data_IF_056064042284
#
_entry.id   IF_056064042284
#
_cell.length_a   1.000
_cell.length_b   1.000
_cell.length_c   1.000
_cell.angle_alpha   90.00
_cell.angle_beta   90.00
_cell.angle_gamma   90.00
#
_symmetry.space_group_name_H-M   'P 1'
#
loop_
_entity.id
_entity.type
_entity.pdbx_description
1 polymer ?
#
# COMPACT_ATOMS: atom_id res chain seq x y z
N UNK A 1 -19.75 -16.38 -1.73
CA UNK A 1 -18.90 -16.55 -2.42
C UNK A 1 -19.40 -17.10 -3.77
N UNK A 2 -20.04 -17.93 -4.02
CA UNK A 2 -21.45 -18.46 -5.08
C UNK A 2 -22.02 -17.07 -5.59
N UNK A 3 -22.33 -16.35 -5.02
CA UNK A 3 -22.60 -15.29 -5.60
C UNK A 3 -22.05 -14.04 -6.29
N UNK A 4 -20.54 -14.38 -6.49
CA UNK A 4 -19.64 -13.47 -7.16
C UNK A 4 -19.10 -14.42 -8.31
N UNK A 5 -19.24 -15.64 -8.26
CA UNK A 5 -19.15 -16.66 -9.20
C UNK A 5 -19.74 -16.47 -10.35
N UNK A 6 -21.26 -16.45 -10.41
CA UNK A 6 -22.20 -16.92 -11.42
C UNK A 6 -22.17 -15.49 -12.54
N UNK A 7 -22.26 -14.22 -11.71
CA UNK A 7 -22.94 -13.24 -12.64
C UNK A 7 -21.41 -13.60 -13.59
N UNK A 8 -19.99 -13.76 -13.69
CA UNK A 8 -19.11 -13.61 -14.49
C UNK A 8 -19.03 -15.08 -15.20
N UNK A 9 -19.91 -16.13 -14.69
CA UNK A 9 -20.04 -17.21 -16.14
C UNK A 9 -21.13 -17.14 -16.50
N UNK A 10 -21.84 -16.23 -17.24
CA UNK A 10 -22.66 -15.30 -17.91
C UNK A 10 -22.71 -14.75 -19.03
N UNK A 11 -21.51 -14.08 -18.37
CA UNK A 11 -20.84 -13.08 -19.72
C UNK A 11 -20.75 -13.70 -21.57
N UNK A 12 -21.62 -12.69 -21.96
CA UNK A 12 -20.42 -13.21 -23.76
C UNK A 12 -19.14 -13.19 -23.85
N UNK A 13 -18.80 -13.93 -24.44
CA UNK A 13 -16.95 -13.54 -24.85
C UNK A 13 -17.10 -12.53 -25.38
N UNK A 14 -16.38 -11.92 -24.88
CA UNK A 14 -15.84 -10.45 -25.94
C UNK A 14 -16.11 -9.48 -25.09
N UNK A 15 -17.15 -9.53 -23.91
CA UNK A 15 -17.43 -7.99 -23.37
C UNK A 15 -16.40 -7.85 -22.30
N UNK A 16 -15.81 -6.63 -22.65
CA UNK A 16 -14.70 -5.64 -21.65
C UNK A 16 -15.17 -5.09 -20.76
N UNK A 17 -16.26 -4.85 -20.63
CA UNK A 17 -17.33 -4.42 -19.09
C UNK A 17 -18.04 -4.73 -18.57
N UNK A 18 -17.88 -5.79 -17.60
CA UNK A 18 -18.74 -6.55 -16.48
C UNK A 18 -19.57 -5.04 -15.79
N UNK A 19 -20.97 -4.86 -16.16
CA UNK A 19 -22.23 -4.31 -14.97
C UNK A 19 -22.54 -4.68 -13.72
N UNK A 20 -21.83 -4.51 -13.00
CA UNK A 20 -22.85 -5.96 -11.72
C UNK A 20 -24.18 -5.23 -11.30
N UNK A 21 -24.97 -6.31 -11.26
CA UNK A 21 -26.38 -5.80 -11.08
C UNK A 21 -26.35 -5.81 -9.71
N UNK A 22 -27.41 -4.67 -9.19
CA UNK A 22 -27.61 -3.77 -7.57
C UNK A 22 -26.81 -4.89 -6.38
N UNK A 23 -27.56 -6.27 -6.76
CA UNK A 23 -27.54 -7.44 -5.93
C UNK A 23 -26.04 -7.76 -5.89
N UNK A 24 -25.55 -7.91 -6.93
CA UNK A 24 -24.03 -8.15 -6.87
C UNK A 24 -22.89 -7.46 -6.06
N UNK A 25 -23.51 -6.12 -6.21
CA UNK A 25 -22.88 -5.20 -6.13
C UNK A 25 -23.08 -5.07 -4.41
N UNK A 26 -24.00 -5.04 -3.84
CA UNK A 26 -24.76 -5.61 -2.53
C UNK A 26 -23.57 -6.55 -1.80
N UNK A 27 -23.70 -7.63 -2.34
CA UNK A 27 -22.59 -9.08 -1.79
C UNK A 27 -21.97 -8.85 -1.96
N UNK A 28 -20.58 -7.99 -2.67
CA UNK A 28 -19.14 -7.39 -3.00
C UNK A 28 -19.28 -6.79 -1.69
N UNK A 29 -20.13 -5.75 -1.56
CA UNK A 29 -19.52 -4.75 -0.64
C UNK A 29 -19.99 -5.31 1.05
N UNK A 30 -20.73 -6.58 1.05
CA UNK A 30 -20.88 -7.10 2.27
C UNK A 30 -19.57 -8.30 2.80
N UNK A 31 -19.36 -8.91 1.53
CA UNK A 31 -17.73 -9.48 1.25
C UNK A 31 -16.77 -8.32 2.22
N UNK A 32 -16.57 -7.55 1.13
CA UNK A 32 -15.16 -6.42 1.90
C UNK A 32 -15.16 -5.47 3.04
N UNK A 33 -16.65 -5.66 3.80
CA UNK A 33 -16.92 -5.26 4.93
C UNK A 33 -16.61 -6.32 6.48
N UNK A 34 -16.86 -7.28 5.28
CA UNK A 34 -16.20 -8.58 6.28
C UNK A 34 -14.85 -8.80 6.54
N UNK A 35 -14.18 -8.63 5.28
CA UNK A 35 -12.59 -8.29 5.52
C UNK A 35 -12.33 -7.20 6.23
N UNK A 36 -12.43 -6.13 6.14
CA UNK A 36 -12.39 -5.31 6.64
C UNK A 36 -12.27 -5.21 8.39
N UNK A 37 -13.68 -6.08 8.81
CA UNK A 37 -13.50 -6.27 10.12
C UNK A 37 -12.46 -7.47 10.32
N UNK A 38 -12.61 -8.28 10.26
CA UNK A 38 -11.63 -9.74 9.82
C UNK A 38 -9.97 -8.81 10.07
N UNK A 39 -9.60 -8.11 9.15
CA UNK A 39 -7.77 -7.56 9.24
C UNK A 39 -7.62 -6.71 10.03
N UNK A 40 -9.03 -6.13 11.11
CA UNK A 40 -8.57 -5.08 12.06
C UNK A 40 -8.99 -5.74 13.29
N UNK A 41 -9.50 -6.62 13.37
CA UNK A 41 -9.22 -7.71 14.60
C UNK A 41 -8.03 -9.07 14.57
N UNK A 42 -7.47 -9.25 12.74
CA UNK A 42 -6.65 -10.45 13.29
C UNK A 42 -5.25 -9.13 13.51
N UNK A 43 -5.36 -8.27 13.48
CA UNK A 43 -4.36 -6.99 13.46
C UNK A 43 -4.06 -6.46 14.97
N UNK A 44 -5.24 -6.39 15.89
CA UNK A 44 -5.63 -6.55 17.47
C UNK A 44 -4.86 -7.60 18.21
N UNK A 45 -4.79 -8.49 17.43
CA UNK A 45 -4.48 -9.86 18.39
C UNK A 45 -2.99 -10.49 18.15
N UNK A 46 -1.79 -9.71 17.29
CA UNK A 46 -1.17 -10.11 16.68
C UNK A 46 -1.17 -10.97 15.16
N UNK A 47 -0.74 -10.34 14.64
CA UNK A 47 -1.06 -11.29 13.29
C UNK A 47 -0.03 -12.32 13.47
N UNK A 48 -0.37 -13.19 13.31
CA UNK A 48 0.14 -14.79 12.67
C UNK A 48 -0.50 -15.16 11.52
N UNK A 49 0.79 -16.70 11.17
CA UNK A 49 0.32 -17.44 10.15
C UNK A 49 -1.02 -17.62 10.26
N UNK A 50 -1.45 -18.88 11.03
CA UNK A 50 -2.88 -19.46 11.06
C UNK A 50 -3.47 -19.06 12.22
N UNK A 51 -5.00 -19.12 12.21
CA UNK A 51 -5.80 -19.12 13.03
C UNK A 51 -7.01 -19.99 12.90
N UNK A 52 -7.20 -20.52 14.07
CA UNK A 52 -8.56 -21.02 14.61
C UNK A 52 -9.58 -20.37 14.86
N UNK A 53 -10.91 -19.99 13.91
CA UNK A 53 -11.90 -19.26 14.52
C UNK A 53 -13.07 -20.32 14.61
N UNK A 54 -13.31 -20.91 15.67
CA UNK A 54 -14.62 -21.77 15.79
C UNK A 54 -14.24 -23.02 15.28
N UNK A 55 -15.00 -23.06 14.08
CA UNK A 55 -14.51 -24.81 12.88
C UNK A 55 -14.01 -24.23 12.30
N UNK A 56 -13.36 -23.44 11.87
CA UNK A 56 -13.11 -22.34 10.21
C UNK A 56 -11.12 -21.99 10.84
N UNK A 57 -10.67 -22.57 10.02
CA UNK A 57 -9.09 -22.61 9.76
C UNK A 57 -8.94 -21.15 9.10
N UNK A 58 -8.21 -20.11 9.00
CA UNK A 58 -7.66 -19.20 8.45
C UNK A 58 -6.45 -19.14 8.29
N UNK A 59 -5.11 -19.00 7.16
CA UNK A 59 -4.10 -18.94 6.84
C UNK A 59 -4.11 -17.21 6.03
N UNK A 60 -3.04 -16.92 6.76
CA UNK A 60 -2.55 -15.61 6.60
C UNK A 60 -1.36 -15.64 5.46
N UNK A 61 -1.18 -14.63 4.25
CA UNK A 61 -0.49 -15.16 3.10
C UNK A 61 -0.20 -13.62 2.80
N UNK A 62 1.57 -13.60 2.48
CA UNK A 62 1.94 -12.30 2.49
C UNK A 62 2.46 -11.96 1.05
N UNK A 63 1.82 -11.72 0.28
CA UNK A 63 2.69 -11.60 -1.50
C UNK A 63 2.74 -13.00 -1.74
N UNK A 64 1.89 -13.99 -1.86
CA UNK A 64 1.99 -15.20 -2.10
C UNK A 64 2.85 -16.40 -1.24
N UNK A 65 3.55 -15.92 -0.30
CA UNK A 65 3.76 -16.79 0.78
C UNK A 65 3.09 -16.42 2.80
N UNK A 66 3.01 -17.90 2.56
CA UNK A 66 2.91 -17.87 3.92
C UNK A 66 3.54 -16.42 4.90
N UNK A 67 2.69 -16.24 5.70
CA UNK A 67 2.63 -14.66 6.85
C UNK A 67 3.80 -14.97 7.46
N UNK A 68 4.81 -14.35 7.63
CA UNK A 68 6.54 -14.43 8.78
C UNK A 68 6.37 -13.22 9.51
N UNK A 69 6.46 -13.08 10.84
CA UNK A 69 6.48 -12.31 12.08
C UNK A 69 7.72 -11.31 11.50
N UNK A 70 8.64 -11.61 10.52
CA UNK A 70 9.84 -10.49 10.35
C UNK A 70 9.17 -9.64 9.40
N UNK A 71 8.25 -9.74 8.40
CA UNK A 71 6.88 -8.87 7.51
C UNK A 71 5.67 -8.41 8.61
N UNK A 72 6.26 -8.23 9.78
CA UNK A 72 5.05 -7.63 10.53
C UNK A 72 4.96 -6.06 10.13
N UNK A 73 3.84 -5.57 9.41
CA UNK A 73 3.47 -4.47 10.08
C UNK A 73 3.04 -4.21 11.33
N UNK A 74 2.74 -2.75 11.76
CA UNK A 74 2.38 -2.63 13.07
C UNK A 74 1.06 -2.07 13.43
N UNK A 75 0.04 -1.53 12.05
CA UNK A 75 -1.01 -1.55 12.00
C UNK A 75 -1.17 -1.88 10.33
N UNK A 76 -2.55 -2.13 10.34
CA UNK A 76 -3.43 -2.23 9.04
C UNK A 76 -4.68 -1.58 8.89
N UNK A 77 -4.78 -0.18 8.07
CA UNK A 77 -5.38 0.97 8.42
C UNK A 77 -6.52 0.56 7.00
N UNK A 78 -8.06 0.28 7.15
CA UNK A 78 -8.42 -0.09 5.58
C UNK A 78 -8.78 1.63 5.42
N UNK A 79 -8.61 1.89 3.79
CA UNK A 79 -8.59 2.97 3.27
C UNK A 79 -9.85 3.59 2.85
N UNK A 80 -10.63 2.95 3.09
CA UNK A 80 -12.19 3.42 3.12
C UNK A 80 -12.32 4.35 4.25
N UNK A 81 -11.67 4.49 5.30
CA UNK A 81 -11.31 4.94 7.03
C UNK A 81 -10.77 6.31 6.55
N UNK A 82 -10.28 6.48 5.16
CA UNK A 82 -9.10 7.39 4.87
C UNK A 82 -10.00 8.42 4.24
N UNK A 83 -10.14 10.16 4.88
CA UNK A 83 -9.94 10.86 4.24
C UNK A 83 -8.67 11.37 3.66
N UNK A 84 -9.00 11.59 2.51
CA UNK A 84 -8.12 11.82 1.32
C UNK A 84 -8.34 12.92 0.37
N UNK A 85 -9.24 13.63 0.71
CA UNK A 85 -9.74 14.86 0.26
C UNK A 85 -8.73 15.79 0.51
N UNK A 86 -7.64 15.36 0.33
CA UNK A 86 -6.39 17.02 -0.39
C UNK A 86 -5.85 16.29 -1.26
N UNK A 87 -6.15 15.67 -2.03
CA UNK A 87 -5.61 15.29 -3.29
C UNK A 87 -7.07 15.68 -3.96
N UNK A 88 -6.44 16.17 -5.46
CA UNK A 88 -7.56 16.82 -6.32
C UNK A 88 -8.02 15.45 -6.98
N UNK A 89 -7.19 14.67 -7.06
CA UNK A 89 -7.48 13.31 -7.37
C UNK A 89 -6.78 11.81 -6.75
N UNK A 90 -7.64 10.62 -6.49
CA UNK A 90 -7.82 9.67 -5.84
C UNK A 90 -6.62 8.43 -6.68
N UNK A 91 -5.35 8.27 -6.38
CA UNK A 91 -4.76 7.52 -7.23
C UNK A 91 -5.41 5.85 -7.29
N UNK A 92 -6.10 5.51 -7.87
CA UNK A 92 -6.87 3.70 -8.05
C UNK A 92 -7.01 2.82 -9.55
N UNK A 93 -6.33 1.70 -8.83
CA UNK A 93 -6.77 0.65 -9.67
C UNK A 93 -8.22 -0.46 -9.30
N UNK A 94 -9.08 -0.32 -10.02
CA UNK A 94 -10.46 -1.05 -9.67
C UNK A 94 -9.73 -2.43 -10.30
N UNK A 95 -10.84 -3.22 -9.58
CA UNK A 95 -10.56 -4.58 -9.28
C UNK A 95 -10.84 -5.61 -8.54
N UNK A 96 -10.62 -6.59 -7.66
CA UNK A 96 -11.11 -7.64 -6.68
C UNK A 96 -10.17 -7.15 -5.39
N UNK A 97 -10.75 -7.36 -4.25
CA UNK A 97 -10.13 -7.26 -3.11
C UNK A 97 -9.88 -5.53 -2.37
N UNK A 98 -10.21 -5.59 -0.83
CA UNK A 98 -10.35 -4.54 0.24
C UNK A 98 -9.20 -3.93 0.35
N UNK A 99 -8.66 -2.30 -0.34
CA UNK A 99 -7.56 -1.65 0.23
C UNK A 99 -7.15 -1.14 1.50
N UNK A 100 -5.61 -1.65 1.63
CA UNK A 100 -5.41 -1.32 3.10
C UNK A 100 -3.98 -0.43 3.21
N UNK A 101 -4.12 0.33 4.35
CA UNK A 101 -2.37 0.77 4.32
C UNK A 101 -1.94 0.04 5.64
N UNK A 102 -0.88 -0.64 5.22
CA UNK A 102 0.30 -1.25 6.01
C UNK A 102 0.97 0.15 7.03
N UNK A 103 1.24 0.04 8.36
CA UNK A 103 2.15 0.75 8.64
C UNK A 103 3.39 -0.17 9.08
N UNK A 104 4.40 -0.11 8.16
CA UNK A 104 5.84 -0.91 8.68
C UNK A 104 6.60 -0.69 9.42
N UNK A 105 6.94 -1.12 10.30
CA UNK A 105 8.02 -1.23 11.91
C UNK A 105 9.32 -0.63 11.72
N UNK A 106 10.43 -0.29 12.36
CA UNK A 106 11.19 0.26 12.16
C UNK A 106 12.32 -1.00 11.31
N UNK A 107 11.81 -2.04 11.95
CA UNK A 107 13.26 -3.60 11.70
C UNK A 107 12.47 -3.60 9.58
N UNK A 108 11.16 -3.28 9.62
CA UNK A 108 11.11 -3.42 8.00
C UNK A 108 11.65 -1.91 7.16
N UNK A 109 11.44 -1.15 7.73
CA UNK A 109 12.03 0.24 7.75
C UNK A 109 13.14 0.08 7.06
N UNK A 110 13.82 -0.42 8.20
CA UNK A 110 15.55 -0.78 8.40
C UNK A 110 16.31 -1.84 7.10
N UNK A 111 15.54 -2.57 6.97
CA UNK A 111 15.48 -3.39 5.97
C UNK A 111 15.48 -2.67 4.38
N UNK A 112 14.38 -2.12 4.20
CA UNK A 112 14.46 -1.69 3.07
C UNK A 112 15.66 -0.23 2.43
N UNK A 113 16.17 0.43 4.10
CA UNK A 113 17.41 1.05 3.95
C UNK A 113 18.34 0.01 3.56
N UNK A 114 18.57 -0.94 4.27
CA UNK A 114 20.11 -1.75 4.39
C UNK A 114 19.77 -2.22 2.82
N UNK A 115 19.23 -2.70 2.03
CA UNK A 115 19.08 -2.87 0.71
C UNK A 115 19.89 -1.75 -0.14
N UNK A 116 19.23 -0.43 0.31
CA UNK A 116 20.14 0.69 -0.32
C UNK A 116 21.25 0.58 0.04
N UNK A 117 21.86 0.30 1.41
CA UNK A 117 22.81 0.70 1.80
C UNK A 117 24.19 -0.72 1.15
N UNK A 118 23.49 -1.96 1.20
CA UNK A 118 24.47 -2.66 1.08
C UNK A 118 24.82 -2.55 -0.55
N UNK A 119 24.58 -1.54 -1.37
CA UNK A 119 24.37 -1.18 -2.91
C UNK A 119 25.63 -0.07 -2.70
N UNK A 120 26.14 0.77 -1.28
CA UNK A 120 27.46 1.61 -1.37
C UNK A 120 27.95 1.51 -0.21
N UNK A 121 28.86 0.37 -0.24
CA UNK A 121 29.94 0.21 0.84
C UNK A 121 30.40 1.70 1.18
N UNK A 122 29.79 2.21 2.50
CA UNK A 122 30.65 2.89 3.38
C UNK A 122 29.80 3.83 3.96
N UNK A 123 30.24 3.66 5.24
CA UNK A 123 29.36 3.82 6.36
C UNK A 123 29.56 5.48 6.54
N UNK A 124 28.88 6.28 6.08
CA UNK A 124 28.61 7.65 6.26
C UNK A 124 26.92 8.36 6.85
N UNK A 125 27.41 9.25 7.82
CA UNK A 125 25.85 10.10 8.43
C UNK A 125 24.98 10.43 7.76
N UNK A 126 25.26 10.37 6.25
CA UNK A 126 24.17 10.82 5.41
C UNK A 126 23.21 9.73 5.11
N UNK A 127 23.34 8.72 5.81
CA UNK A 127 21.86 7.64 5.80
C UNK A 127 21.15 8.05 6.54
N UNK A 128 21.37 8.43 7.81
CA UNK A 128 20.37 9.42 8.97
C UNK A 128 19.45 10.18 8.48
N UNK A 129 19.36 10.61 6.94
CA UNK A 129 18.82 11.63 6.21
C UNK A 129 18.12 11.27 5.20
N UNK A 130 18.08 9.89 4.85
CA UNK A 130 17.34 9.15 4.19
C UNK A 130 16.03 8.45 4.87
N UNK A 131 14.57 8.80 4.35
CA UNK A 131 13.09 8.36 5.55
C UNK A 131 12.84 7.75 4.19
N UNK A 132 12.54 6.38 4.53
CA UNK A 132 11.57 5.31 3.40
C UNK A 132 10.26 5.59 3.74
N UNK A 133 8.98 5.74 3.19
CA UNK A 133 8.00 5.32 3.46
C UNK A 133 7.51 4.60 4.44
N UNK A 134 6.91 4.83 5.67
CA UNK A 134 6.71 3.58 6.58
C UNK A 134 5.49 3.51 6.31
N UNK A 135 4.70 3.70 4.94
CA UNK A 135 3.01 3.06 4.75
C UNK A 135 3.37 2.68 3.71
N UNK A 136 2.32 1.18 3.56
CA UNK A 136 2.53 0.71 2.05
C UNK A 136 1.12 0.55 1.50
N UNK A 137 0.34 1.01 1.14
CA UNK A 137 -0.94 0.49 0.04
C UNK A 137 -0.84 -1.36 0.04
N UNK A 138 -1.68 -1.59 0.62
CA UNK A 138 -2.11 -3.12 0.43
C UNK A 138 -3.30 -3.71 0.10
N UNK A 139 -3.63 -5.15 -0.09
CA UNK A 139 -4.59 -4.92 -1.09
C UNK A 139 -4.97 -6.84 -0.38
N UNK A 140 -5.91 -6.91 0.30
CA UNK A 140 -6.21 -7.72 0.94
C UNK A 140 -7.78 -8.73 0.56
N UNK A 141 -7.03 -10.38 0.14
CA UNK A 141 -8.65 -11.16 -0.68
C UNK A 141 -8.58 -12.16 0.07
N UNK A 142 -9.60 -12.65 1.16
CA UNK A 142 -9.93 -13.96 1.34
C UNK A 142 -10.85 -14.38 0.62
N UNK A 143 -10.03 -16.36 0.66
CA UNK A 143 -10.17 -17.20 -0.21
C UNK A 143 -10.67 -18.30 0.37
N UNK A 144 -11.73 -18.68 0.09
CA UNK A 144 -11.84 -20.12 0.48
C UNK A 144 -11.20 -21.05 -0.51
N UNK A 145 -10.53 -22.35 0.85
CA UNK A 145 -10.01 -23.63 -0.02
C UNK A 145 -11.04 -24.68 -0.92
N UNK A 146 -10.75 -24.94 -2.34
CA UNK A 146 -11.30 -25.32 -3.28
C UNK A 146 -11.39 -25.38 -4.35
N UNK A 147 -11.44 -26.15 -5.29
CA UNK A 147 -11.20 -26.37 -6.40
C UNK A 147 -12.17 -26.15 -7.73
N UNK A 148 -12.93 -26.26 -6.56
CA UNK A 148 -15.06 -26.15 -7.54
C UNK A 148 -16.08 -25.41 -6.18
N UNK A 149 -17.01 -24.98 -6.76
CA UNK A 149 -18.18 -24.19 -6.34
C UNK A 149 -18.74 -25.09 -4.72
N UNK A 150 -18.96 -26.21 -5.24
CA UNK A 150 -19.28 -26.96 -4.04
C UNK A 150 -18.15 -27.40 -3.13
N UNK A 151 -16.93 -27.49 -3.19
CA UNK A 151 -15.62 -27.49 -2.53
C UNK A 151 -15.79 -25.95 -1.50
N UNK A 152 -16.10 -24.88 -2.21
CA UNK A 152 -15.94 -23.85 -1.65
C UNK A 152 -16.97 -23.36 -0.83
N UNK A 153 -18.34 -23.74 -0.68
CA UNK A 153 -19.34 -23.53 -0.36
C UNK A 153 -19.60 -24.55 1.47
N UNK A 154 -18.36 -25.77 1.38
CA UNK A 154 -18.59 -26.57 2.24
C UNK A 154 -17.27 -26.24 3.06
N UNK A 155 -16.13 -25.73 2.97
CA UNK A 155 -14.86 -25.20 3.07
C UNK A 155 -15.06 -24.97 4.04
N UNK A 156 -14.15 -25.03 5.19
CA UNK A 156 -14.18 -24.48 6.82
C UNK A 156 -12.57 -23.96 6.61
N UNK A 157 -11.94 -23.98 5.28
CA UNK A 157 -10.51 -23.87 5.43
C UNK A 157 -10.34 -22.53 4.47
N UNK A 158 -9.62 -21.55 5.13
CA UNK A 158 -9.82 -20.01 4.01
C UNK A 158 -8.30 -19.67 4.10
N UNK A 159 -8.14 -19.06 2.99
CA UNK A 159 -6.76 -17.53 2.98
C UNK A 159 -7.09 -16.66 2.51
N UNK A 160 -6.64 -15.91 3.84
CA UNK A 160 -6.46 -14.38 4.03
C UNK A 160 -5.18 -14.32 3.24
N UNK A 161 -5.41 -13.53 1.83
CA UNK A 161 -3.77 -12.83 0.98
C UNK A 161 -3.75 -11.47 0.72
N UNK A 162 -2.62 -11.35 1.06
CA UNK A 162 -2.67 -9.28 1.68
C UNK A 162 -1.50 -9.67 0.83
N UNK A 163 -1.75 -8.23 -0.52
CA UNK A 163 -0.43 -8.55 -1.64
C UNK A 163 -0.03 -6.71 -2.05
N UNK A 164 1.40 -6.98 -2.02
CA UNK A 164 1.83 -5.38 -2.60
C UNK A 164 1.61 -5.16 -3.99
N UNK A 165 0.61 -3.92 -4.31
CA UNK A 165 -0.45 -3.96 -5.27
C UNK A 165 0.14 -3.08 -6.39
N UNK A 166 1.44 -2.70 -6.09
CA UNK A 166 2.92 -2.43 -6.88
C UNK A 166 3.40 -3.36 -7.53
N UNK A 167 3.83 -4.63 -6.72
CA UNK A 167 4.24 -6.31 -7.38
C UNK A 167 3.19 -6.90 -8.38
N UNK A 168 1.94 -7.04 -7.55
CA UNK A 168 0.87 -8.09 -7.93
C UNK A 168 0.10 -7.10 -8.64
N UNK A 169 -0.37 -7.08 -9.74
CA UNK A 169 -2.02 -6.68 -10.58
C UNK A 169 -3.44 -7.33 -10.61
N UNK A 170 -2.88 -8.71 -10.56
CA UNK A 170 -3.91 -9.62 -10.58
C UNK A 170 -3.76 -11.06 -9.14
N UNK A 171 -5.03 -11.26 -9.51
CA UNK A 171 -5.50 -12.57 -8.66
C UNK A 171 -6.14 -13.60 -9.09
N UNK A 172 -5.27 -15.12 -9.15
CA UNK A 172 -6.42 -16.08 -10.14
C UNK A 172 -7.18 -16.99 -8.21
N UNK A 173 -8.48 -16.81 -9.12
CA UNK A 173 -9.65 -17.54 -8.21
C UNK A 173 -10.41 -18.32 -9.05
N UNK A 174 -10.28 -19.89 -9.00
CA UNK A 174 -10.83 -20.27 -10.00
C UNK A 174 -10.58 -20.58 -11.19
N UNK A 175 -9.30 -20.33 -11.50
CA UNK A 175 -8.49 -20.46 -12.74
C UNK A 175 -9.05 -19.33 -13.73
N UNK A 176 -9.49 -18.32 -12.91
CA UNK A 176 -9.94 -16.91 -13.48
C UNK A 176 -8.89 -15.86 -12.68
N UNK A 177 -8.65 -15.12 -14.11
CA UNK A 177 -7.61 -13.78 -13.32
C UNK A 177 -8.56 -12.16 -13.15
N UNK A 178 -8.66 -12.20 -11.62
CA UNK A 178 -9.30 -10.83 -11.23
C UNK A 178 -8.32 -10.31 -11.45
N UNK A 179 -8.02 -8.66 -12.24
CA UNK A 179 -7.80 -7.44 -11.71
C UNK A 179 -7.69 -6.82 -9.85
N UNK A 180 -6.63 -7.01 -9.43
CA UNK A 180 -6.29 -6.66 -7.79
C UNK A 180 -6.47 -5.56 -7.59
N UNK A 181 -7.75 -4.84 -7.08
CA UNK A 181 -8.04 -3.25 -6.46
C UNK A 181 -6.52 -2.56 -5.92
N UNK A 182 -6.46 -1.80 -5.96
CA UNK A 182 -5.40 -0.93 -5.33
C UNK A 182 -5.56 0.91 -4.75
N UNK A 183 -5.26 1.16 -3.72
CA UNK A 183 -4.83 2.87 -3.81
C UNK A 183 -3.94 3.02 -3.53
N UNK A 184 -3.51 3.73 -4.25
CA UNK A 184 -1.81 4.23 -4.48
C UNK A 184 -1.73 5.58 -3.28
N UNK A 185 -2.94 6.03 -3.81
CA UNK A 185 -3.06 7.74 -2.92
C UNK A 185 -2.75 7.18 -1.21
N UNK A 186 -3.70 6.01 -0.65
CA UNK A 186 -3.98 5.96 0.80
C UNK A 186 -2.72 5.66 1.56
N UNK A 187 -1.38 5.17 0.78
CA UNK A 187 -0.70 5.19 1.91
C UNK A 187 0.29 6.76 1.70
N UNK A 188 0.35 7.34 0.70
CA UNK A 188 1.61 8.73 0.93
C UNK A 188 0.22 9.40 1.82
N UNK A 189 -1.23 10.01 1.71
CA UNK A 189 -2.29 10.47 2.10
C UNK A 189 -2.29 10.14 3.38
N UNK A 190 -1.89 8.94 4.33
CA UNK A 190 -1.99 8.34 5.78
C UNK A 190 -0.82 9.32 6.23
N UNK A 191 0.38 8.91 5.80
CA UNK A 191 1.85 9.15 6.17
C UNK A 191 1.68 10.72 5.97
N UNK A 192 1.18 11.32 4.99
CA UNK A 192 1.24 13.06 5.19
C UNK A 192 0.32 13.59 6.59
N UNK A 193 -0.79 12.27 6.98
CA UNK A 193 -1.79 12.82 7.66
C UNK A 193 -0.88 12.46 9.46
N UNK A 194 -0.65 11.38 9.73
CA UNK A 194 0.20 10.84 10.79
C UNK A 194 1.30 11.44 11.06
N UNK A 195 2.26 12.61 10.47
CA UNK A 195 3.23 13.18 10.15
C UNK A 195 3.02 14.70 10.54
N UNK A 196 1.64 15.14 10.71
CA UNK A 196 1.04 16.67 11.04
C UNK A 196 1.14 17.47 9.62
N UNK A 197 1.50 16.61 8.34
CA UNK A 197 1.75 17.61 6.90
C UNK A 197 0.82 18.03 6.07
N UNK A 198 -0.50 17.45 7.10
CA UNK A 198 -1.85 18.29 6.79
C UNK A 198 -2.07 19.87 6.55
N UNK A 199 -1.20 20.52 7.43
CA UNK A 199 -0.96 22.02 7.48
C UNK A 199 0.23 22.38 8.44
N UNK A 200 1.39 21.70 8.18
CA UNK A 200 2.54 21.94 8.55
C UNK A 200 3.91 21.03 7.93
N UNK A 201 4.42 22.08 7.68
CA UNK A 201 5.41 21.54 6.33
C UNK A 201 6.13 20.44 7.11
N UNK A 202 7.05 19.54 5.97
CA UNK A 202 8.17 18.72 5.93
C UNK A 202 9.32 18.98 6.96
N UNK A 203 9.35 20.16 7.32
CA UNK A 203 10.27 21.11 8.07
C UNK A 203 10.21 21.16 9.34
N UNK A 204 9.23 20.51 9.88
CA UNK A 204 8.35 20.14 11.36
C UNK A 204 8.57 18.84 11.61
N UNK A 205 8.45 17.87 10.46
CA UNK A 205 8.88 16.34 10.88
C UNK A 205 10.42 16.28 11.39
N UNK A 206 11.46 16.91 11.22
CA UNK A 206 12.63 16.67 11.95
C UNK A 206 12.53 17.41 13.03
N UNK A 207 13.08 16.50 13.58
CA UNK A 207 12.75 16.74 15.68
C UNK A 207 14.20 17.35 15.96
N UNK A 208 14.58 17.88 15.54
CA UNK A 208 15.57 19.18 16.15
C UNK A 208 16.42 20.42 14.73
N UNK A 209 16.12 21.52 15.12
CA UNK A 209 17.23 22.48 14.69
C UNK A 209 18.20 22.44 13.66
N UNK A 210 19.11 21.00 14.04
CA UNK A 210 19.67 21.22 13.40
C UNK A 210 19.63 19.69 11.91
N UNK A 211 18.82 18.69 12.53
CA UNK A 211 17.63 18.26 11.53
C UNK A 211 17.19 19.12 10.60
N UNK A 212 16.88 20.14 10.84
CA UNK A 212 16.34 21.28 9.98
C UNK A 212 17.53 21.83 9.51
N UNK A 213 18.68 22.61 9.53
CA UNK A 213 19.51 22.97 8.37
C UNK A 213 20.02 21.57 7.85
N UNK A 214 20.08 20.33 7.77
CA UNK A 214 20.65 19.32 6.63
C UNK A 214 19.94 19.22 5.73
N UNK A 215 20.42 18.74 4.78
CA UNK A 215 18.93 17.99 3.49
C UNK A 215 19.14 16.63 4.22
N UNK A 216 17.85 16.18 3.40
CA UNK A 216 16.98 15.35 4.22
C UNK A 216 16.04 14.22 2.51
N UNK A 217 16.07 13.16 2.27
CA UNK A 217 15.76 12.50 0.87
C UNK A 217 14.85 11.91 1.71
N UNK A 218 13.10 11.85 1.22
CA UNK A 218 11.82 11.23 1.24
C UNK A 218 11.62 10.54 0.59
N UNK A 219 11.50 8.76 0.44
CA UNK A 219 11.33 7.66 -0.90
C UNK A 219 9.70 7.82 -0.48
N UNK A 220 8.96 7.86 -1.52
CA UNK A 220 7.16 7.51 -1.28
C UNK A 220 6.65 6.47 -1.82
N UNK A 221 7.37 5.70 -1.61
CA UNK A 221 7.48 4.23 -2.14
C UNK A 221 8.47 3.48 -2.49
N UNK A 222 8.22 2.04 -1.51
CA UNK A 222 9.23 0.94 -1.47
C UNK A 222 10.33 0.90 -2.32
N UNK A 223 11.43 0.92 -2.26
CA UNK A 223 12.36 0.99 -3.57
C UNK A 223 12.51 -0.06 -4.10
N UNK A 224 12.68 0.13 -5.37
CA UNK A 224 12.55 -0.72 -6.35
C UNK A 224 13.50 -0.62 -7.56
N UNK A 225 14.47 -1.66 -7.46
CA UNK A 225 16.15 -1.10 -8.61
C UNK A 225 15.57 -1.31 -9.85
N UNK A 226 14.25 -1.67 -10.02
CA UNK A 226 14.08 -1.83 -11.51
C UNK A 226 13.52 -0.24 -12.19
N UNK A 227 12.88 0.51 -11.13
CA UNK A 227 12.10 1.86 -11.44
C UNK A 227 13.79 2.94 -11.96
N UNK A 228 13.11 3.39 -12.46
CA UNK A 228 14.25 5.16 -12.44
C UNK A 228 13.52 5.39 -11.43
N UNK A 229 13.98 6.90 -10.94
CA UNK A 229 14.21 7.83 -10.03
C UNK A 229 13.79 9.11 -10.63
N UNK A 230 12.41 9.46 -10.12
CA UNK A 230 11.90 11.03 -10.12
C UNK A 230 12.81 11.88 -8.91
N UNK A 231 13.87 12.54 -8.76
CA UNK A 231 14.16 13.48 -8.13
C UNK A 231 13.45 14.66 -7.61
N UNK A 232 12.21 15.10 -6.68
CA UNK A 232 11.87 16.34 -6.77
C UNK A 232 12.47 17.22 -5.95
N UNK A 233 13.45 18.12 -6.45
CA UNK A 233 13.70 19.68 -5.42
C UNK A 233 12.93 20.36 -5.53
N UNK A 234 12.60 21.46 -3.92
CA UNK A 234 11.95 22.50 -3.86
C UNK A 234 12.77 23.65 -4.26
N UNK A 235 11.97 24.80 -4.84
CA UNK A 235 12.66 26.39 -4.67
C UNK A 235 13.17 26.94 -3.74
N UNK A 236 13.72 28.40 -3.79
CA UNK A 236 13.76 28.94 -2.49
C UNK A 236 12.61 29.38 -1.87
N UNK A 237 12.84 29.66 -0.96
CA UNK A 237 11.48 29.74 -0.09
C UNK A 237 10.07 28.80 -0.10
N UNK A 238 10.39 28.04 -0.48
CA UNK A 238 9.61 26.58 -0.48
C UNK A 238 9.89 25.38 0.20
N UNK A 239 9.19 24.39 -0.07
CA UNK A 239 9.28 23.23 0.68
C UNK A 239 9.01 21.86 -0.15
N UNK A 240 9.15 20.57 0.28
CA UNK A 240 8.81 19.60 -0.48
C UNK A 240 6.94 19.71 -0.85
N UNK A 241 6.29 20.00 -0.03
CA UNK A 241 4.70 20.00 -0.09
C UNK A 241 4.15 20.30 -1.18
N UNK A 242 5.50 21.48 -2.31
CA UNK A 242 4.99 21.99 -3.15
C UNK A 242 4.49 20.98 -4.05
N UNK A 243 5.31 19.87 -4.45
CA UNK A 243 5.30 18.71 -4.90
C UNK A 243 4.03 17.30 -4.93
N UNK A 244 3.21 17.83 -3.31
CA UNK A 244 2.00 16.40 -3.61
C UNK A 244 1.23 16.88 -4.23
N UNK A 245 0.63 17.45 -5.01
CA UNK A 245 -0.05 17.01 -6.06
C UNK A 245 0.63 16.31 -7.59
N UNK A 246 1.85 16.68 -7.75
CA UNK A 246 2.89 15.76 -8.76
C UNK A 246 3.02 15.01 -8.67
N UNK A 247 3.19 14.32 -7.03
CA UNK A 247 3.36 13.10 -6.41
C UNK A 247 2.27 12.06 -6.96
N UNK A 248 1.30 12.82 -6.65
CA UNK A 248 -0.38 12.24 -6.58
C UNK A 248 -0.35 11.94 -7.88
N UNK A 249 -0.11 12.45 -8.89
CA UNK A 249 -0.72 12.12 -10.48
C UNK A 249 0.42 11.56 -10.86
N UNK A 250 1.80 11.54 -10.57
CA UNK A 250 2.79 10.18 -11.09
C UNK A 250 2.38 9.03 -10.34
N UNK A 251 1.49 8.67 -9.47
CA UNK A 251 1.01 7.76 -8.50
C UNK A 251 -0.35 7.08 -9.70
N UNK A 252 -0.82 7.81 -9.94
CA UNK A 252 -2.03 8.13 -10.99
C UNK A 252 -1.81 7.62 -12.42
N UNK A 253 -0.43 8.04 -12.94
CA UNK A 253 -0.51 7.36 -14.31
C UNK A 253 0.34 5.94 -14.11
N UNK A 254 -0.74 5.23 -14.71
CA UNK A 254 0.01 3.54 -14.89
C UNK A 254 1.49 3.26 -15.17
N UNK A 255 1.75 4.47 -16.45
CA UNK A 255 2.79 4.55 -16.84
C UNK A 255 4.00 4.74 -16.03
N UNK A 256 3.79 6.12 -15.46
CA UNK A 256 4.65 6.27 -14.88
C UNK A 256 4.68 5.88 -13.32
N UNK A 257 3.88 5.30 -12.66
CA UNK A 257 4.01 4.79 -11.35
C UNK A 257 4.84 3.23 -11.54
N UNK A 258 4.61 2.51 -12.87
CA UNK A 258 5.15 1.18 -12.96
C UNK A 258 6.67 1.62 -12.92
N UNK A 259 7.18 2.57 -13.94
CA UNK A 259 8.66 2.93 -14.62
C UNK A 259 9.42 3.87 -13.95
N UNK A 260 8.56 4.53 -12.71
CA UNK A 260 9.66 5.38 -11.91
C UNK A 260 8.72 5.58 -10.72
N UNK A 261 10.10 5.86 -9.99
CA UNK A 261 9.63 5.70 -8.27
C UNK A 261 9.69 7.28 -7.72
N UNK A 262 9.48 8.13 -6.75
CA UNK A 262 9.57 9.69 -6.88
C UNK A 262 9.57 9.51 -5.25
N UNK A 263 11.19 10.72 -5.24
CA UNK A 263 12.12 10.71 -4.39
C UNK A 263 12.20 12.89 -4.33
N UNK A 264 11.87 13.12 -2.67
CA UNK A 264 11.54 14.54 -2.39
C UNK A 264 12.64 14.89 -2.14
N UNK A 265 13.45 15.64 -1.90
CA UNK A 265 14.37 16.42 -1.47
C UNK A 265 13.96 17.27 -0.30
N UNK A 266 14.34 17.56 0.55
CA UNK A 266 14.20 18.58 1.49
C UNK A 266 15.36 19.18 1.75
N UNK A 267 15.74 20.75 1.73
CA UNK A 267 16.87 21.17 2.16
C UNK A 267 16.60 22.74 2.10
N UNK A 268 17.33 23.13 3.68
CA UNK A 268 17.27 24.57 4.11
C UNK A 268 17.35 25.44 2.74
N UNK A 269 16.77 26.20 2.83
CA UNK A 269 16.73 27.30 1.67
C UNK A 269 17.31 28.99 2.31
N UNK A 270 17.23 28.56 3.48
CA UNK A 270 17.56 29.59 4.17
C UNK A 270 18.98 30.27 5.01
N UNK A 271 19.68 29.12 4.20
CA UNK A 271 21.29 28.99 4.84
C UNK A 271 22.16 29.60 3.32
N UNK A 272 23.42 30.59 3.68
CA UNK A 272 23.96 30.46 2.96
C UNK A 272 24.17 29.31 1.73
N UNK A 273 24.43 29.49 0.56
CA UNK A 273 24.73 28.79 -0.74
C UNK A 273 26.42 28.32 -0.43
N UNK A 274 27.44 28.89 0.07
CA UNK A 274 28.90 28.53 0.40
C UNK A 274 28.79 27.71 1.59
N UNK A 275 28.07 27.24 2.59
CA UNK A 275 28.44 26.15 3.79
C UNK A 275 28.16 24.90 3.26
#
# INVERSE_FOLDING_TARGET
YDILTPSAAHQPEGSLFYLPKERDTQIQDLYYAGIVVLGENLYQQKLSENYQITRHQLHVNMNGQPFSPKMASTKLISSYQLNLAKFNTVSRRDGFGVNYVALLNDRATTSILAEILRRRANNTPALQRIHPLGHLPMTAVLVPKGSSIDELLKTTDFSLNVYDPYQFKSVTILNKDFALSANFSAAYGLWLKDNALSNVSYFNMLASPYQQSQPHLFMLEPYNPNKRVIIMLHGLASSPETWIGLTNDVFNDPKLRDNFQVWQVFYPTNIPMLE
#
